data_IF_286213118298
#
_entry.id   IF_286213118298
#
_cell.length_a   1.000
_cell.length_b   1.000
_cell.length_c   1.000
_cell.angle_alpha   90.00
_cell.angle_beta   90.00
_cell.angle_gamma   90.00
#
_symmetry.space_group_name_H-M   'P 1'
#
loop_
_entity.id
_entity.type
_entity.pdbx_description
1 polymer ?
#
# COMPACT_ATOMS: atom_id res chain seq x y z
N UNK A 1 -2.43 20.63 2.50
CA UNK A 1 -2.79 20.64 1.37
C UNK A 1 -3.13 19.63 0.69
N UNK A 2 -4.39 19.14 0.09
CA UNK A 2 -4.08 18.30 -0.94
C UNK A 2 -3.53 18.37 -2.32
N UNK A 3 -3.27 19.64 -3.15
CA UNK A 3 -2.47 20.69 -3.80
C UNK A 3 -1.05 19.99 -3.52
N UNK A 4 -0.44 19.76 -2.57
CA UNK A 4 0.58 19.61 -2.07
C UNK A 4 1.24 18.07 -1.91
N UNK A 5 0.11 17.37 -1.56
CA UNK A 5 0.30 16.17 -1.80
C UNK A 5 -0.36 15.22 -2.73
N UNK A 6 -0.47 16.01 -4.21
CA UNK A 6 -0.82 15.08 -5.28
C UNK A 6 0.33 14.35 -5.65
N UNK A 7 -0.09 12.86 -5.87
CA UNK A 7 0.91 11.76 -6.34
C UNK A 7 0.83 12.13 -7.63
N UNK A 8 0.08 12.73 -8.35
CA UNK A 8 0.57 12.89 -10.04
C UNK A 8 2.11 12.99 -10.76
N UNK A 9 2.81 13.25 -9.95
CA UNK A 9 4.45 13.19 -10.44
C UNK A 9 4.99 11.77 -10.10
N UNK A 10 4.71 10.99 -9.37
CA UNK A 10 4.94 9.70 -8.90
C UNK A 10 4.27 8.81 -9.50
N UNK A 11 3.15 9.21 -9.84
CA UNK A 11 1.98 8.22 -10.95
C UNK A 11 2.96 8.11 -12.43
N UNK A 12 3.33 9.83 -12.60
CA UNK A 12 3.69 9.70 -14.06
C UNK A 12 5.05 9.35 -14.10
N UNK A 13 6.12 9.37 -13.29
CA UNK A 13 7.19 8.67 -13.06
C UNK A 13 7.64 6.68 -13.02
N UNK A 14 5.93 6.20 -12.58
CA UNK A 14 5.83 4.91 -12.15
C UNK A 14 5.31 4.37 -13.74
N UNK A 15 5.02 5.20 -14.84
CA UNK A 15 4.48 5.14 -16.07
C UNK A 15 6.10 4.99 -16.79
N UNK A 16 6.84 5.18 -16.48
CA UNK A 16 8.11 5.06 -17.33
C UNK A 16 9.06 4.13 -17.13
N UNK A 17 9.80 3.78 -18.05
CA UNK A 17 10.38 2.26 -18.06
C UNK A 17 11.18 2.20 -16.44
N UNK A 18 10.60 0.93 -15.64
CA UNK A 18 11.24 0.46 -14.07
C UNK A 18 12.50 0.90 -14.18
N UNK A 19 13.54 0.00 -15.32
CA UNK A 19 14.96 -0.13 -15.23
C UNK A 19 15.63 1.45 -15.00
N UNK A 20 14.49 2.51 -15.79
CA UNK A 20 15.10 3.86 -15.52
C UNK A 20 14.59 4.93 -14.64
N UNK A 21 13.48 4.67 -14.37
CA UNK A 21 12.96 5.54 -13.49
C UNK A 21 12.05 4.44 -11.93
N UNK A 22 12.83 4.80 -11.17
CA UNK A 22 12.44 4.22 -9.96
C UNK A 22 11.72 4.93 -8.69
N UNK A 23 9.94 4.39 -8.30
CA UNK A 23 9.77 4.89 -7.50
C UNK A 23 9.50 4.19 -6.37
N UNK A 24 10.21 4.50 -5.09
CA UNK A 24 10.65 4.09 -4.19
C UNK A 24 9.48 4.38 -2.98
N UNK A 25 8.61 3.45 -2.16
CA UNK A 25 7.71 4.26 -1.00
C UNK A 25 8.56 3.41 0.65
N UNK A 26 9.39 4.51 0.94
CA UNK A 26 9.90 4.04 2.20
C UNK A 26 8.74 3.66 3.53
N UNK A 27 8.78 2.18 4.38
CA UNK A 27 7.64 2.49 5.12
C UNK A 27 8.13 3.07 6.40
N UNK A 28 9.57 3.19 6.69
CA UNK A 28 10.05 4.18 7.57
C UNK A 28 11.14 4.71 7.32
N UNK A 29 12.05 4.94 8.56
CA UNK A 29 13.48 5.81 8.13
C UNK A 29 14.34 5.03 7.77
N UNK A 30 14.82 3.27 8.08
CA UNK A 30 15.38 2.61 8.04
C UNK A 30 15.16 2.23 6.51
N UNK A 31 14.01 1.86 5.90
CA UNK A 31 13.52 1.59 4.62
C UNK A 31 13.96 3.13 3.71
N UNK A 32 13.90 3.94 4.02
CA UNK A 32 14.35 5.40 3.55
C UNK A 32 15.69 5.44 3.56
N UNK A 33 16.67 5.43 4.35
CA UNK A 33 18.29 5.17 4.27
C UNK A 33 18.53 3.87 3.48
N UNK A 34 18.47 3.03 3.33
CA UNK A 34 18.56 1.77 2.64
C UNK A 34 18.20 1.76 1.83
N UNK A 35 17.11 2.50 0.97
CA UNK A 35 16.85 2.82 -0.43
C UNK A 35 17.61 4.19 -1.36
N UNK A 36 18.03 5.58 -0.23
CA UNK A 36 19.11 6.42 -0.46
C UNK A 36 20.00 5.66 -1.10
N UNK A 37 20.97 4.88 0.24
CA UNK A 37 22.26 4.15 -0.03
C UNK A 37 21.86 3.29 -1.55
N UNK A 38 21.62 2.38 -1.98
CA UNK A 38 21.07 1.48 -2.93
C UNK A 38 20.84 2.81 -4.46
N UNK A 39 20.21 3.98 -4.06
CA UNK A 39 19.93 4.77 -5.03
C UNK A 39 21.64 5.88 -5.54
N UNK A 40 22.40 5.63 -4.60
CA UNK A 40 23.38 6.12 -4.88
C UNK A 40 24.35 5.20 -5.14
N UNK A 41 24.09 4.36 -4.78
CA UNK A 41 25.27 3.23 -5.88
C UNK A 41 24.77 2.68 -6.73
N UNK A 42 24.13 3.17 -7.42
CA UNK A 42 23.97 2.84 -8.85
C UNK A 42 23.99 4.06 -9.88
N UNK A 43 23.81 3.90 -11.11
CA UNK A 43 24.18 4.83 -12.30
C UNK A 43 23.15 4.99 -13.42
N UNK A 44 22.65 5.27 -14.32
CA UNK A 44 21.98 5.64 -15.41
C UNK A 44 20.49 5.14 -14.84
N UNK A 45 20.26 5.59 -13.78
CA UNK A 45 18.61 5.82 -12.88
C UNK A 45 17.90 7.10 -12.40
N UNK A 46 17.32 7.13 -12.54
CA UNK A 46 16.44 8.20 -11.80
C UNK A 46 15.70 7.78 -10.28
N UNK A 47 15.89 7.70 -9.22
CA UNK A 47 15.44 7.07 -8.18
C UNK A 47 14.79 8.44 -7.38
N UNK A 48 13.18 7.92 -7.29
CA UNK A 48 12.41 9.13 -6.39
C UNK A 48 11.54 8.25 -5.28
N UNK A 49 11.99 9.06 -4.11
CA UNK A 49 11.87 8.42 -2.84
C UNK A 49 10.45 9.41 -2.75
N UNK A 50 9.43 8.33 -2.27
CA UNK A 50 8.53 9.38 -1.43
C UNK A 50 7.68 8.73 0.03
N UNK A 51 8.59 9.69 0.79
CA UNK A 51 8.56 9.71 2.33
C UNK A 51 7.62 10.81 2.89
N UNK A 52 6.88 10.10 4.05
CA UNK A 52 5.92 10.87 4.86
C UNK A 52 6.62 12.16 5.68
N UNK A 53 5.73 13.10 5.66
CA UNK A 53 6.85 14.51 5.88
C UNK A 53 6.70 14.58 7.32
N UNK A 54 5.84 13.47 8.40
CA UNK A 54 6.16 13.43 9.99
C UNK A 54 6.51 12.08 10.17
N UNK A 55 7.14 11.92 11.48
CA UNK A 55 7.54 10.55 11.58
C UNK A 55 6.80 9.50 11.87
N UNK A 56 7.22 7.97 11.46
CA UNK A 56 6.37 6.94 11.23
C UNK A 56 6.94 6.12 12.29
N UNK A 57 5.76 5.02 12.57
CA UNK A 57 6.86 4.03 13.45
C UNK A 57 7.59 3.12 12.85
N UNK A 58 9.01 2.77 13.26
CA UNK A 58 9.94 1.91 12.86
C UNK A 58 9.01 0.27 12.64
N UNK A 59 9.08 -0.17 11.42
CA UNK A 59 8.83 -1.33 10.55
C UNK A 59 9.82 -2.22 10.18
N UNK A 60 10.81 -1.48 9.75
CA UNK A 60 12.27 -2.53 9.70
C UNK A 60 13.03 -2.40 10.54
N UNK A 61 14.28 -3.24 10.97
CA UNK A 61 15.40 -3.46 11.13
C UNK A 61 16.09 -3.19 9.88
N UNK A 62 17.60 -2.41 10.31
CA UNK A 62 18.13 -2.13 9.02
C UNK A 62 18.83 -2.75 8.19
N UNK A 63 18.98 -4.50 8.54
CA UNK A 63 18.72 -5.66 7.56
C UNK A 63 17.65 -6.04 6.80
N UNK A 64 16.63 -5.75 7.36
CA UNK A 64 15.17 -6.17 6.68
C UNK A 64 14.98 -4.40 5.62
N UNK A 65 15.39 -3.31 5.98
CA UNK A 65 15.11 -2.58 5.02
C UNK A 65 15.97 -2.60 4.40
N UNK A 66 17.24 -2.79 4.30
CA UNK A 66 18.33 -3.38 2.98
C UNK A 66 17.85 -4.28 2.26
N UNK A 67 17.38 -5.41 2.84
CA UNK A 67 16.44 -6.65 1.54
C UNK A 67 15.26 -6.36 1.14
N UNK A 68 14.33 -5.57 1.94
CA UNK A 68 13.70 -4.59 0.79
C UNK A 68 13.97 -3.73 -0.13
N UNK A 69 14.77 -2.78 0.29
CA UNK A 69 15.33 -2.40 -0.87
C UNK A 69 16.24 -2.80 -2.01
N UNK A 70 16.44 -3.97 -2.19
CA UNK A 70 17.12 -5.14 -3.18
C UNK A 70 15.89 -5.66 -3.83
N UNK A 71 14.57 -6.07 -2.88
CA UNK A 71 13.47 -7.21 -3.86
C UNK A 71 12.22 -5.79 -4.14
N UNK A 72 12.63 -5.11 -3.47
CA UNK A 72 11.08 -4.13 -4.43
C UNK A 72 9.51 -4.07 -2.99
N UNK A 73 9.89 -5.61 -2.28
CA UNK A 73 8.81 -5.96 -1.77
C UNK A 73 8.79 -6.83 -0.33
N UNK A 74 8.21 -6.96 0.19
CA UNK A 74 8.33 -7.82 1.28
C UNK A 74 7.54 -8.12 2.26
N UNK A 75 6.90 -9.55 2.46
CA UNK A 75 6.11 -10.03 3.75
C UNK A 75 6.14 -9.48 4.99
N UNK A 76 5.20 -8.80 5.93
CA UNK A 76 5.24 -8.06 6.82
C UNK A 76 4.60 -8.86 7.83
N UNK A 77 3.92 -9.33 7.71
CA UNK A 77 2.78 -10.64 8.73
C UNK A 77 2.07 -11.72 7.67
N UNK A 78 1.94 -12.70 8.93
CA UNK A 78 1.36 -13.63 8.21
C UNK A 78 2.06 -14.49 6.87
N UNK A 79 1.43 -15.60 6.34
CA UNK A 79 1.71 -15.82 5.12
C UNK A 79 0.93 -15.85 3.82
N UNK A 80 1.21 -15.55 2.80
CA UNK A 80 0.60 -14.99 1.95
C UNK A 80 0.01 -16.38 0.88
N UNK A 81 0.37 -17.49 0.88
CA UNK A 81 -0.15 -18.57 0.71
C UNK A 81 -1.13 -19.30 1.37
N UNK A 82 -1.33 -19.14 3.00
CA UNK A 82 -2.24 -19.63 3.49
C UNK A 82 -3.05 -18.61 4.29
N UNK A 83 -3.06 -17.24 3.85
CA UNK A 83 -3.57 -16.07 4.56
C UNK A 83 -5.06 -16.36 3.54
N UNK A 84 -6.27 -16.24 3.85
CA UNK A 84 -7.69 -15.83 3.36
C UNK A 84 -7.32 -14.60 2.35
N UNK A 85 -6.58 -13.44 2.56
CA UNK A 85 -6.51 -12.53 2.04
C UNK A 85 -5.59 -11.78 1.92
N UNK A 86 -4.51 -11.04 1.01
CA UNK A 86 -3.96 -10.14 1.13
C UNK A 86 -4.29 -8.54 1.40
N UNK A 87 -3.18 -8.12 2.02
CA UNK A 87 -3.75 -6.88 2.71
C UNK A 87 -1.92 -6.21 1.92
N UNK A 88 -2.02 -5.33 0.91
CA UNK A 88 -0.37 -4.80 0.34
C UNK A 88 -0.74 -3.36 0.38
N UNK A 89 0.17 -2.63 1.26
CA UNK A 89 0.15 -1.52 1.39
C UNK A 89 1.59 -1.03 0.47
N UNK A 90 1.38 0.21 0.12
CA UNK A 90 2.09 1.20 -0.54
C UNK A 90 2.16 2.41 0.03
N UNK A 91 3.50 3.20 0.83
CA UNK A 91 3.19 3.93 1.41
C UNK A 91 3.19 4.14 3.15
N UNK A 92 4.16 4.84 4.29
CA UNK A 92 4.52 4.74 4.99
C UNK A 92 2.90 4.45 5.93
N UNK A 93 1.91 5.84 5.48
CA UNK A 93 0.68 6.07 6.48
C UNK A 93 -0.47 5.03 6.26
N UNK A 94 -0.42 4.21 4.94
CA UNK A 94 -1.31 3.03 4.26
C UNK A 94 -0.86 2.04 4.98
N UNK A 95 0.41 1.49 5.30
CA UNK A 95 0.86 0.56 6.06
C UNK A 95 -0.08 0.63 7.36
N UNK A 96 -0.05 1.83 7.71
CA UNK A 96 -0.74 1.80 9.54
C UNK A 96 -1.70 1.53 9.33
N UNK A 97 -2.35 2.10 8.37
CA UNK A 97 -4.22 1.40 8.63
C UNK A 97 -4.31 0.08 7.98
N UNK A 98 -3.33 -0.85 7.30
CA UNK A 98 -3.94 -1.74 6.92
C UNK A 98 -2.90 -2.84 8.11
N UNK A 99 -2.11 -2.53 9.02
CA UNK A 99 -1.63 -3.11 10.18
C UNK A 99 -3.22 -2.79 10.97
N UNK A 100 -4.13 -2.03 10.78
CA UNK A 100 -5.05 -1.90 11.57
C UNK A 100 -6.44 -2.66 10.95
N UNK A 101 -6.48 -3.12 9.83
CA UNK A 101 -6.78 -4.00 9.11
C UNK A 101 -6.52 -4.92 9.55
N UNK A 102 -5.56 -5.57 9.34
CA UNK A 102 -5.05 -6.65 9.49
C UNK A 102 -5.70 -7.05 11.06
N UNK A 103 -5.89 -6.54 12.17
CA UNK A 103 -5.85 -6.69 13.78
C UNK A 103 -7.60 -7.12 13.71
N UNK A 104 -8.31 -5.97 13.15
CA UNK A 104 -9.38 -6.32 12.96
C UNK A 104 -10.09 -7.37 11.98
N UNK A 105 -9.39 -7.94 10.90
CA UNK A 105 -9.42 -9.36 10.77
C UNK A 105 -9.32 -10.29 11.48
N UNK A 106 -8.22 -10.42 12.06
CA UNK A 106 -7.94 -11.16 12.74
C UNK A 106 -8.86 -11.56 14.29
N UNK A 107 -9.51 -10.26 14.63
CA UNK A 107 -10.71 -10.47 15.32
C UNK A 107 -11.40 -11.27 15.44
N UNK A 108 -12.05 -11.16 14.03
CA UNK A 108 -12.81 -11.78 13.58
C UNK A 108 -12.82 -12.96 12.78
N UNK A 109 -11.36 -13.58 13.28
CA UNK A 109 -11.04 -15.12 12.61
C UNK A 109 -10.64 -15.40 11.45
N UNK A 110 -10.37 -14.09 10.68
CA UNK A 110 -10.06 -14.28 8.96
C UNK A 110 -8.40 -14.19 9.00
N UNK A 111 -8.09 -14.87 8.67
CA UNK A 111 -6.24 -14.17 8.89
C UNK A 111 -6.07 -13.83 7.13
N UNK A 112 -4.66 -12.62 7.12
CA UNK A 112 -4.62 -11.54 6.24
C UNK A 112 -3.02 -12.18 6.44
N UNK A 113 -2.25 -11.76 5.33
CA UNK A 113 -0.94 -11.56 5.11
C UNK A 113 -0.80 -10.27 4.56
N UNK A 114 -0.29 -9.39 5.15
CA UNK A 114 0.89 -8.44 4.97
C UNK A 114 1.74 -8.34 4.32
N UNK A 115 1.48 -7.50 2.45
CA UNK A 115 2.52 -7.16 1.56
C UNK A 115 2.59 -5.81 2.11
N UNK A 116 3.86 -5.25 2.04
CA UNK A 116 4.57 -4.17 1.89
C UNK A 116 5.56 -4.04 0.29
N UNK A 117 4.67 -3.17 -0.64
CA UNK A 117 5.33 -3.13 -1.90
C UNK A 117 5.91 -1.52 -2.05
N UNK A 118 7.11 -1.46 -1.64
CA UNK A 118 8.11 -0.40 -1.86
C UNK A 118 8.27 -0.07 -2.83
N UNK A 119 8.47 -0.83 -4.26
CA UNK A 119 9.17 -0.40 -5.65
C UNK A 119 7.93 -1.77 -6.44
N UNK A 120 6.85 -0.13 -6.59
CA UNK A 120 5.88 -0.92 -7.64
C UNK A 120 6.35 -1.13 -8.76
N UNK A 121 7.39 -0.51 -9.46
CA UNK A 121 7.98 -0.40 -10.74
C UNK A 121 8.28 -2.29 -11.43
N UNK A 122 9.26 -2.73 -10.12
CA UNK A 122 9.48 -4.05 -10.03
C UNK A 122 8.67 -5.29 -10.02
N UNK A 123 7.31 -4.98 -9.98
CA UNK A 123 6.18 -5.83 -10.06
C UNK A 123 5.45 -5.81 -11.41
N UNK A 124 5.54 -4.96 -12.47
CA UNK A 124 4.84 -4.64 -13.79
C UNK A 124 5.33 -5.58 -14.58
N UNK A 125 4.19 -5.88 -15.20
CA UNK A 125 4.70 -6.69 -16.79
C UNK A 125 5.94 -5.85 -17.93
N UNK A 126 6.99 -6.67 -18.14
CA UNK A 126 7.90 -6.06 -18.61
C UNK A 126 7.53 -5.18 -20.45
N UNK A 127 8.10 -4.74 -20.73
CA UNK A 127 7.66 -3.83 -21.93
C UNK A 127 8.25 -4.37 -22.97
N UNK A 128 10.12 -4.62 -22.79
CA UNK A 128 10.73 -4.78 -23.60
C UNK A 128 12.31 -5.86 -22.81
N UNK A 129 13.13 -6.14 -23.39
CA UNK A 129 13.98 -7.12 -22.87
C UNK A 129 14.75 -6.30 -21.70
N UNK A 130 14.81 -4.72 -21.39
CA UNK A 130 15.84 -4.54 -20.98
C UNK A 130 15.21 -4.46 -19.85
N UNK A 131 13.73 -3.62 -19.94
CA UNK A 131 12.84 -3.80 -18.18
C UNK A 131 12.54 -4.94 -17.74
N UNK A 132 13.03 -6.26 -18.79
CA UNK A 132 12.21 -7.63 -18.63
C UNK A 132 14.02 -8.56 -17.33
N UNK A 133 15.05 -7.64 -17.71
CA UNK A 133 16.02 -7.88 -16.27
C UNK A 133 16.09 -7.11 -15.18
N UNK A 134 15.23 -6.31 -15.27
CA UNK A 134 15.17 -5.22 -13.80
C UNK A 134 13.37 -5.73 -13.54
N UNK A 135 12.45 -6.33 -13.97
CA UNK A 135 11.41 -6.52 -13.04
C UNK A 135 11.44 -8.14 -12.88
N UNK A 136 10.99 -8.22 -11.49
CA UNK A 136 10.90 -9.70 -11.45
C UNK A 136 10.32 -11.01 -11.79
N UNK A 137 10.64 -12.27 -11.80
CA UNK A 137 10.15 -13.29 -12.87
C UNK A 137 8.54 -13.40 -11.96
N UNK A 138 8.26 -14.68 -12.91
CA UNK A 138 6.80 -14.67 -12.07
C UNK A 138 6.60 -15.66 -11.28
N UNK A 139 7.49 -16.56 -11.14
CA UNK A 139 7.75 -16.95 -9.56
C UNK A 139 8.20 -16.29 -8.33
N UNK A 140 9.08 -14.89 -8.57
CA UNK A 140 9.17 -13.99 -7.42
C UNK A 140 7.76 -13.39 -7.20
N UNK A 141 7.46 -13.11 -8.26
CA UNK A 141 6.13 -12.10 -8.23
C UNK A 141 4.87 -13.31 -7.28
N UNK A 142 4.61 -14.81 -7.63
CA UNK A 142 3.80 -15.53 -6.95
C UNK A 142 4.16 -15.60 -6.01
N UNK A 143 5.08 -15.77 -5.38
CA UNK A 143 5.80 -16.16 -3.98
C UNK A 143 5.53 -15.05 -2.86
N UNK A 144 4.99 -13.86 -3.48
CA UNK A 144 4.37 -12.83 -2.92
C UNK A 144 2.68 -12.18 -3.33
N UNK A 145 2.24 -12.81 -4.31
CA UNK A 145 0.95 -12.63 -4.60
C UNK A 145 0.43 -13.85 -5.14
N UNK A 146 -0.08 -15.40 -4.36
CA UNK A 146 0.08 -16.37 -5.43
C UNK A 146 -1.77 -15.75 -6.30
N UNK A 147 -1.25 -16.52 -7.12
CA UNK A 147 -2.45 -16.82 -7.69
C UNK A 147 -4.01 -17.06 -7.20
N UNK A 148 -4.73 -16.17 -7.72
CA UNK A 148 -6.50 -16.60 -7.20
C UNK A 148 -6.37 -15.85 -5.78
N UNK A 149 -5.62 -15.57 -4.91
CA UNK A 149 -5.29 -15.38 -3.88
C UNK A 149 -6.23 -13.69 -3.60
N UNK A 150 -7.68 -13.74 -2.89
CA UNK A 150 -8.03 -12.25 -3.08
C UNK A 150 -6.98 -10.87 -2.20
N UNK A 151 -7.44 -9.83 -2.76
CA UNK A 151 -5.98 -8.91 -2.16
C UNK A 151 -7.02 -7.46 -2.39
N UNK A 152 -6.34 -6.50 -1.43
CA UNK A 152 -6.48 -5.17 -1.11
C UNK A 152 -5.60 -4.30 -1.17
N UNK A 153 -5.31 -3.76 -2.13
CA UNK A 153 -4.36 -2.76 -2.33
C UNK A 153 -4.77 -1.33 -1.60
N UNK A 154 -3.52 -0.73 -0.73
CA UNK A 154 -4.18 0.71 -0.26
C UNK A 154 -2.64 1.41 -0.45
N UNK A 155 -3.18 2.27 -1.34
CA UNK A 155 -1.55 3.12 -2.14
C UNK A 155 -1.56 4.35 -1.92
N UNK A 156 -0.31 5.20 -2.11
CA UNK A 156 -0.53 6.64 -1.33
C UNK A 156 -1.15 7.53 -2.70
N UNK A 157 -0.61 6.60 -3.73
CA UNK A 157 -1.36 7.01 -5.67
C UNK A 157 -2.78 7.02 -6.24
N UNK A 158 -3.26 7.12 -6.92
CA UNK A 158 -4.50 7.17 -7.49
C UNK A 158 -4.91 5.32 -7.84
N UNK A 159 -5.55 4.90 -7.57
CA UNK A 159 -5.95 3.14 -7.63
C UNK A 159 -5.59 3.24 -8.92
N UNK A 160 -6.06 3.89 -10.11
CA UNK A 160 -6.43 3.37 -11.55
C UNK A 160 -5.33 3.56 -12.31
N UNK A 161 -4.27 4.43 -12.01
CA UNK A 161 -3.07 4.16 -12.29
C UNK A 161 -1.99 3.24 -11.74
N UNK A 162 -2.20 3.01 -11.08
CA UNK A 162 -1.85 2.32 -9.81
C UNK A 162 -2.08 0.42 -10.26
N UNK A 163 -3.01 0.33 -10.56
CA UNK A 163 -3.65 -0.71 -10.91
C UNK A 163 -3.41 -1.28 -12.40
N UNK A 164 -3.17 0.05 -13.08
CA UNK A 164 -2.90 -0.54 -14.68
C UNK A 164 -1.26 -0.49 -14.73
N UNK A 165 -0.62 0.40 -13.92
CA UNK A 165 1.31 -0.51 -13.81
C UNK A 165 1.06 -1.79 -13.48
N UNK A 166 0.11 -2.35 -12.36
CA UNK A 166 0.65 -3.46 -11.90
C UNK A 166 -0.04 -4.61 -12.73
N UNK A 167 -1.38 -4.19 -13.41
CA UNK A 167 -2.33 -4.98 -13.77
C UNK A 167 -1.76 -6.90 -13.94
N UNK A 168 -0.41 -7.71 -13.97
CA UNK A 168 0.22 -8.67 -13.65
C UNK A 168 -0.68 -8.82 -12.01
N UNK A 169 -0.85 -7.93 -11.19
CA UNK A 169 -0.99 -8.67 -9.99
C UNK A 169 -2.62 -8.42 -9.67
N UNK A 170 -3.49 -8.06 -10.37
CA UNK A 170 -5.06 -7.79 -10.61
C UNK A 170 -5.38 -9.18 -10.85
N UNK A 171 -6.19 -9.44 -9.88
CA UNK A 171 -6.95 -11.31 -10.22
C UNK A 171 -8.49 -11.17 -10.43
N UNK A 172 -8.92 -9.88 -10.80
CA UNK A 172 -9.95 -9.45 -11.94
C UNK A 172 -11.26 -8.47 -10.39
N UNK A 173 -12.32 -7.66 -10.74
CA UNK A 173 -12.72 -6.73 -9.82
C UNK A 173 -14.13 -8.12 -9.07
N UNK A 174 -13.61 -8.94 -8.66
CA UNK A 174 -14.43 -9.28 -7.80
C UNK A 174 -13.27 -9.75 -6.58
N UNK A 175 -11.95 -9.69 -6.75
CA UNK A 175 -10.97 -10.84 -6.60
C UNK A 175 -9.80 -9.77 -6.14
N UNK A 176 -9.80 -8.09 -6.47
CA UNK A 176 -9.26 -7.48 -6.06
C UNK A 176 -9.76 -6.43 -6.14
N UNK A 177 -9.81 -5.44 -5.27
CA UNK A 177 -9.65 -3.92 -4.67
C UNK A 177 -8.46 -3.27 -4.66
N UNK A 178 -8.76 -1.68 -4.84
CA UNK A 178 -7.80 -0.90 -4.75
C UNK A 178 -8.03 0.45 -3.99
N UNK A 179 -7.61 1.00 -2.88
CA UNK A 179 -7.92 2.16 -2.17
C UNK A 179 -6.64 2.72 -2.09
N UNK A 180 -7.23 4.15 -2.27
CA UNK A 180 -5.83 5.48 -2.63
C UNK A 180 -6.21 7.09 -2.65
N UNK A 181 -5.50 7.70 -3.31
CA UNK A 181 -5.68 9.02 -3.33
C UNK A 181 -6.67 9.23 -4.54
N UNK A 182 -7.47 10.31 -3.68
CA UNK A 182 -9.08 10.85 -4.56
C UNK A 182 -8.95 12.07 -4.05
N UNK A 183 -8.68 12.59 -5.25
CA UNK A 183 -8.91 14.62 -5.08
C UNK A 183 -10.10 14.91 -5.01
N UNK A 184 -10.96 15.36 -4.12
CA UNK A 184 -11.91 15.92 -3.14
C UNK A 184 -11.78 17.49 -3.08
N UNK A 185 -10.67 18.00 -3.33
CA UNK A 185 -10.13 19.30 -2.89
C UNK A 185 -9.69 19.66 -1.25
N UNK A 186 -9.42 20.76 -0.84
CA UNK A 186 -9.76 20.78 0.92
C UNK A 186 -8.40 21.04 1.05
N UNK A 187 -8.37 21.39 2.33
CA UNK A 187 -7.13 20.97 3.52
C UNK A 187 -7.18 20.09 4.72
N UNK A 188 -6.57 19.22 4.74
CA UNK A 188 -6.72 18.08 6.07
C UNK A 188 -5.44 17.30 6.47
N UNK A 189 -5.84 17.25 7.24
CA UNK A 189 -4.19 16.39 8.31
C UNK A 189 -4.51 15.01 7.66
N UNK A 190 -3.33 13.95 8.24
CA UNK A 190 -3.22 12.93 7.89
C UNK A 190 -4.60 12.06 8.16
N UNK A 191 -5.17 11.60 9.33
CA UNK A 191 -6.21 11.54 9.29
C UNK A 191 -7.23 11.81 8.57
N UNK A 192 -7.87 12.72 8.79
CA UNK A 192 -8.52 13.63 7.82
C UNK A 192 -8.27 13.16 6.06
N UNK A 193 -7.33 13.20 5.97
CA UNK A 193 -6.65 12.86 4.40
C UNK A 193 -7.01 11.25 3.67
N UNK A 194 -6.77 10.39 5.00
CA UNK A 194 -7.26 9.21 4.49
C UNK A 194 -8.54 8.65 4.69
N UNK A 195 -9.51 9.73 5.56
CA UNK A 195 -10.78 9.58 5.37
C UNK A 195 -11.51 9.99 4.27
N UNK A 196 -11.20 11.20 4.00
CA UNK A 196 -11.67 11.85 2.66
C UNK A 196 -10.72 10.65 1.31
N UNK A 197 -9.51 9.72 1.74
CA UNK A 197 -9.35 8.72 0.23
C UNK A 197 -10.18 7.74 0.23
N UNK A 198 -11.04 7.51 1.93
CA UNK A 198 -11.68 6.16 1.67
C UNK A 198 -10.65 5.43 2.04
N UNK A 199 -9.35 5.37 2.42
CA UNK A 199 -7.97 4.51 3.07
C UNK A 199 -7.67 4.41 4.53
N UNK A 200 -8.45 4.49 5.10
CA UNK A 200 -8.64 4.20 6.92
C UNK A 200 -8.76 2.86 6.74
N UNK A 201 -8.10 2.38 7.85
CA UNK A 201 -8.43 0.59 8.35
C UNK A 201 -9.61 0.66 7.97
N UNK A 202 -10.97 1.03 8.74
CA UNK A 202 -12.38 0.33 8.24
C UNK A 202 -12.76 0.28 6.87
N UNK A 203 -12.29 1.00 6.03
CA UNK A 203 -12.36 0.98 4.68
C UNK A 203 -11.55 0.21 4.26
N UNK A 204 -10.54 -0.47 4.38
CA UNK A 204 -9.76 -1.55 3.94
C UNK A 204 -10.76 -2.82 4.65
N UNK A 205 -10.82 -3.05 5.84
CA UNK A 205 -12.23 -4.10 6.01
C UNK A 205 -13.32 -4.21 5.30
N UNK A 206 -13.54 -3.06 4.73
CA UNK A 206 -15.22 -3.22 4.04
C UNK A 206 -15.04 -3.67 2.85
N UNK A 207 -13.37 -3.03 2.10
CA UNK A 207 -13.22 -3.40 0.87
C UNK A 207 -12.94 -5.00 1.43
N UNK A 208 -12.34 -5.88 1.63
CA UNK A 208 -11.67 -7.00 2.25
C UNK A 208 -13.00 -7.91 2.29
N UNK A 209 -14.16 -7.45 2.93
CA UNK A 209 -15.55 -7.92 2.81
C UNK A 209 -15.96 -7.96 1.47
N UNK A 210 -16.36 -7.02 0.98
CA UNK A 210 -16.29 -7.37 -0.58
C UNK A 210 -15.17 -8.48 -1.50
N UNK A 211 -14.04 -8.13 -1.48
CA UNK A 211 -13.59 -8.95 -2.17
C UNK A 211 -13.22 -10.78 -1.47
N UNK A 212 -13.85 -11.06 -0.30
CA UNK A 212 -14.49 -12.56 0.25
C UNK A 212 -14.96 -12.74 0.11
N UNK A 213 -16.24 -12.33 -0.72
CA UNK A 213 -17.65 -12.20 -0.23
C UNK A 213 -18.42 -12.42 0.77
N UNK A 214 -17.90 -11.65 1.85
CA UNK A 214 -17.82 -11.87 3.42
C UNK A 214 -19.53 -10.61 3.51
N UNK A 215 -20.10 -10.85 4.34
CA UNK A 215 -20.93 -9.78 4.88
C UNK A 215 -20.00 -8.58 5.92
N UNK A 216 -19.82 -7.33 5.55
CA UNK A 216 -19.49 -6.25 5.75
C UNK A 216 -20.17 -6.51 7.52
N UNK A 217 -20.90 -6.45 7.80
CA UNK A 217 -21.83 -6.22 9.35
C UNK A 217 -20.97 -7.24 9.85
N UNK A 218 -19.98 -8.25 9.55
CA UNK A 218 -19.48 -9.27 10.32
C UNK A 218 -18.23 -8.94 10.96
N UNK A 219 -18.29 -7.90 9.92
CA UNK A 219 -16.40 -7.32 10.49
C UNK A 219 -16.38 -5.74 11.19
N UNK A 220 -17.34 -5.19 10.60
CA UNK A 220 -17.66 -3.60 11.16
C UNK A 220 -19.29 -3.81 12.30
N UNK A 221 -18.56 -2.80 13.10
CA UNK A 221 -20.15 -1.95 13.70
C UNK A 221 -21.24 -1.35 13.17
N UNK A 222 -21.90 -1.17 13.59
CA UNK A 222 -22.99 -0.25 12.89
C UNK A 222 -22.51 0.84 12.67
N UNK A 223 -21.61 1.42 13.62
CA UNK A 223 -21.37 2.77 14.05
C UNK A 223 -20.22 3.23 12.71
N UNK A 224 -19.07 2.04 12.69
CA UNK A 224 -17.96 1.86 11.75
C UNK A 224 -18.49 1.87 10.49
N UNK A 225 -19.80 1.14 10.18
CA UNK A 225 -20.40 1.41 8.84
C UNK A 225 -20.84 2.47 8.52
N UNK A 226 -21.64 3.34 9.44
CA UNK A 226 -21.90 4.16 9.06
C UNK A 226 -21.10 5.41 8.98
N UNK A 227 -19.74 5.24 9.80
CA UNK A 227 -18.79 6.20 9.21
C UNK A 227 -17.72 6.17 8.11
N UNK A 228 -18.04 4.98 7.68
CA UNK A 228 -17.27 4.36 6.28
C UNK A 228 -18.36 4.79 4.89
N UNK A 229 -19.55 4.52 5.20
CA UNK A 229 -20.35 4.87 4.11
C UNK A 229 -20.82 6.77 4.40
N UNK A 230 -20.13 7.20 5.11
CA UNK A 230 -20.20 8.56 5.15
C UNK A 230 -21.02 9.59 6.20
N UNK A 231 -22.12 8.53 6.27
CA UNK A 231 -23.37 9.05 7.43
C UNK A 231 -23.60 8.88 8.87
N UNK A 232 -21.83 8.80 9.39
CA UNK A 232 -21.93 8.63 10.91
C UNK A 232 -20.81 9.20 11.12
N UNK A 233 -20.17 9.80 12.59
CA UNK A 233 -18.86 10.31 12.77
C UNK A 233 -17.96 9.82 12.52
N UNK A 234 -17.10 10.54 11.63
CA UNK A 234 -15.43 10.29 11.16
C UNK A 234 -14.30 9.66 12.46
N UNK A 235 -15.40 10.22 13.39
CA UNK A 235 -14.03 9.75 14.58
C UNK A 235 -13.96 8.36 14.91
N UNK A 236 -14.91 7.60 14.91
CA UNK A 236 -14.94 5.98 14.61
C UNK A 236 -14.39 5.45 14.34
N UNK A 237 -13.33 5.98 13.30
CA UNK A 237 -12.48 5.00 12.38
C UNK A 237 -11.74 5.78 11.91
N UNK A 238 -11.30 7.23 12.65
CA UNK A 238 -9.66 7.57 12.35
C UNK A 238 -8.92 7.67 13.36
N UNK A 239 -7.89 7.72 13.29
CA UNK A 239 -6.65 7.04 13.81
C UNK A 239 -6.13 8.63 14.89
N UNK A 240 -6.63 8.43 15.95
CA UNK A 240 -6.42 9.35 17.19
C UNK A 240 -4.92 10.09 16.39
N UNK A 241 -4.78 11.53 16.60
CA UNK A 241 -4.19 12.11 16.78
C UNK A 241 -2.77 11.91 17.49
N UNK A 242 -1.32 11.47 16.92
CA UNK A 242 -0.38 11.32 17.60
C UNK A 242 -0.35 12.46 18.37
N UNK A 243 -0.19 11.96 19.82
CA UNK A 243 0.03 13.44 20.67
C UNK A 243 1.60 14.02 20.20
N UNK A 244 1.79 15.23 19.85
CA UNK A 244 3.42 15.58 19.74
C UNK A 244 4.27 15.03 21.42
N UNK A 245 5.11 14.15 20.86
CA UNK A 245 6.29 13.67 21.62
C UNK A 245 6.69 14.89 22.18
N UNK A 246 6.76 15.70 23.39
CA UNK A 246 7.51 16.58 23.70
C UNK A 246 8.96 16.59 23.93
#
# INVERSE_FOLDING_TARGET
EQSHQDPTMAEALMGEMADISRVVFPPDANGAAAALARAYAQRGTVTTLVVPKRPVPHELTPQQAQALAETGATCLAGDPETAAILLVATGAYQLQEVRRAQARLAARGMSAAIVYLAEPGRFRAPRDPEEARYVHSDSAVQALFPVGRPRVFVTHTRPEPFLGALRRLDTGPTTTAALGFVNRGGTLDVPGLLFANRSTWAHVVDAAAGVLGESRDNLLSEAELAAVDGRGDPATILRPASKPTA
#
